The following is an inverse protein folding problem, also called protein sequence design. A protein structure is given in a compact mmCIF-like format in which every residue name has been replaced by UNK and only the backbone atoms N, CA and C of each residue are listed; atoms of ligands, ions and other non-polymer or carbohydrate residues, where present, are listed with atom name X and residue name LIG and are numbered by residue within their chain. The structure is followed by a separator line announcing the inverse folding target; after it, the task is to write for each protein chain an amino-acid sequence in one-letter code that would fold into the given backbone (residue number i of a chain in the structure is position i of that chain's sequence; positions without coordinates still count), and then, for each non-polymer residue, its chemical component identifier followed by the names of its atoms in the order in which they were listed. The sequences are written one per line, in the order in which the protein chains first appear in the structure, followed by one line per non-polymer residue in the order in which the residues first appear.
data_IF_821534007821
#
_entry.id   IF_821534007821
#
_cell.length_a   1.000
_cell.length_b   1.000
_cell.length_c   1.000
_cell.angle_alpha   90.00
_cell.angle_beta   90.00
_cell.angle_gamma   90.00
#
_symmetry.space_group_name_H-M   'P 1'
#
loop_
_entity.id
_entity.type
_entity.pdbx_description
1 polymer ?
#
# COMPACT_ATOMS: atom_id res chain seq x y z
N UNK A 1 6.37 -3.37 17.43
CA UNK A 1 7.76 -4.26 16.55
C UNK A 1 8.19 -4.86 17.47
N UNK A 2 9.03 -5.97 16.84
CA UNK A 2 10.01 -6.90 17.89
C UNK A 2 11.40 -6.52 17.84
N UNK A 3 11.72 -5.92 18.97
CA UNK A 3 12.89 -5.08 18.76
C UNK A 3 13.81 -6.15 19.00
N UNK A 4 13.87 -7.26 18.93
CA UNK A 4 14.72 -8.42 19.32
C UNK A 4 14.94 -9.43 17.95
N UNK A 5 13.78 -9.33 17.25
CA UNK A 5 14.43 -9.55 15.87
C UNK A 5 15.53 -8.93 15.08
N UNK A 6 14.90 -7.47 15.01
CA UNK A 6 15.98 -6.27 14.67
C UNK A 6 16.98 -6.32 15.25
N UNK A 7 17.42 -6.78 16.36
CA UNK A 7 19.00 -6.53 16.60
C UNK A 7 19.52 -8.12 16.07
N UNK A 8 18.59 -9.29 16.14
CA UNK A 8 19.17 -10.42 15.69
C UNK A 8 19.68 -9.89 13.98
N UNK A 9 18.75 -9.59 13.62
CA UNK A 9 18.84 -8.99 12.42
C UNK A 9 20.46 -8.54 11.84
N UNK A 10 20.43 -7.36 12.55
CA UNK A 10 21.61 -6.54 12.45
C UNK A 10 23.14 -7.02 12.80
N UNK A 11 23.01 -8.22 14.20
CA UNK A 11 23.97 -8.68 14.43
C UNK A 11 24.69 -9.84 13.03
N UNK A 12 23.72 -10.67 12.74
CA UNK A 12 23.77 -11.67 12.12
C UNK A 12 24.08 -10.82 10.06
N UNK A 13 23.78 -9.65 10.44
CA UNK A 13 23.94 -8.82 8.79
C UNK A 13 25.26 -8.22 9.08
N UNK A 14 25.87 -7.67 9.98
CA UNK A 14 26.49 -6.90 10.50
C UNK A 14 28.22 -7.96 10.68
N UNK A 15 27.56 -9.14 11.06
CA UNK A 15 28.96 -10.84 11.26
C UNK A 15 29.11 -10.77 9.55
N UNK A 16 28.19 -10.89 9.06
CA UNK A 16 28.24 -11.54 7.01
C UNK A 16 28.58 -10.37 6.36
N UNK A 17 27.77 -9.13 6.75
CA UNK A 17 28.67 -7.76 5.95
C UNK A 17 30.06 -7.31 6.54
N UNK A 18 30.33 -7.66 7.29
CA UNK A 18 31.95 -7.17 7.83
C UNK A 18 32.87 -8.46 7.27
N UNK A 19 32.95 -9.65 7.60
CA UNK A 19 33.29 -10.77 6.53
C UNK A 19 33.95 -10.60 5.29
N UNK A 20 32.04 -10.21 4.16
CA UNK A 20 32.29 -10.06 3.06
C UNK A 20 33.26 -9.00 2.77
N UNK A 21 33.16 -7.64 3.31
CA UNK A 21 33.75 -6.74 3.41
C UNK A 21 34.94 -6.88 3.30
N UNK A 22 35.47 -7.75 4.80
CA UNK A 22 37.13 -8.31 4.77
C UNK A 22 37.50 -8.61 3.91
N UNK A 23 37.01 -9.72 3.48
CA UNK A 23 37.28 -10.97 2.29
C UNK A 23 36.81 -9.95 0.83
N UNK A 24 36.68 -8.70 0.56
CA UNK A 24 36.81 -8.29 -0.77
C UNK A 24 37.32 -7.08 -0.69
N UNK A 25 38.17 -6.73 0.48
CA UNK A 25 38.98 -5.25 0.64
C UNK A 25 39.66 -5.81 -0.40
N UNK A 26 40.39 -4.71 -0.85
CA UNK A 26 41.32 -4.45 -1.83
C UNK A 26 42.99 -4.43 -1.19
N UNK A 27 42.93 -4.09 0.04
CA UNK A 27 43.88 -3.34 0.66
C UNK A 27 44.56 -4.28 1.81
N UNK A 28 45.42 -4.68 1.94
CA UNK A 28 46.43 -5.16 3.18
C UNK A 28 46.35 -5.05 4.36
N UNK A 29 46.01 -5.94 5.12
CA UNK A 29 45.22 -5.70 7.11
C UNK A 29 46.33 -5.30 7.28
N UNK A 30 48.07 -4.74 6.78
CA UNK A 30 49.04 -3.87 7.62
C UNK A 30 48.82 -2.70 7.08
N UNK A 31 48.14 -2.11 5.65
CA UNK A 31 48.10 -1.29 5.34
C UNK A 31 46.80 -0.35 5.91
N UNK A 32 45.73 -1.51 6.19
CA UNK A 32 44.65 -1.21 7.01
C UNK A 32 44.73 -0.09 8.23
N UNK A 33 45.51 -1.39 8.81
CA UNK A 33 46.34 -0.81 10.57
C UNK A 33 46.99 0.63 10.17
N UNK A 34 47.35 0.60 9.28
CA UNK A 34 48.52 1.74 9.24
C UNK A 34 47.17 3.13 8.80
N UNK A 35 46.62 2.95 7.47
CA UNK A 35 45.28 3.87 7.59
C UNK A 35 44.47 4.25 8.99
N UNK A 36 44.31 3.01 9.56
CA UNK A 36 43.27 3.59 10.81
C UNK A 36 43.90 4.19 11.82
N UNK A 37 45.19 4.09 11.87
CA UNK A 37 46.05 4.87 12.78
C UNK A 37 46.55 6.14 12.16
N UNK A 38 46.25 6.50 10.94
CA UNK A 38 46.79 7.77 10.02
C UNK A 38 45.50 8.89 10.34
N UNK A 39 44.33 7.78 10.18
CA UNK A 39 43.02 8.69 9.90
C UNK A 39 41.82 8.26 10.71
N UNK A 40 42.63 8.35 12.16
CA UNK A 40 41.38 7.72 13.58
C UNK A 40 40.52 9.11 13.37
N UNK A 41 40.44 10.34 13.32
CA UNK A 41 39.85 11.46 13.42
C UNK A 41 38.78 11.50 12.14
N UNK A 42 39.25 11.18 10.97
CA UNK A 42 38.19 10.92 9.46
C UNK A 42 37.38 9.68 9.97
N UNK A 43 37.82 8.61 10.64
CA UNK A 43 36.59 7.55 10.58
C UNK A 43 35.76 7.94 12.00
N UNK A 44 36.06 8.90 12.60
CA UNK A 44 35.32 9.13 13.75
C UNK A 44 34.07 10.27 13.00
N UNK A 45 34.73 11.37 12.46
CA UNK A 45 33.71 12.36 11.90
C UNK A 45 32.47 11.61 10.51
N UNK A 46 33.31 10.43 10.22
CA UNK A 46 32.55 9.46 9.06
C UNK A 46 31.34 9.03 9.87
N UNK A 47 31.66 8.60 11.27
CA UNK A 47 30.61 7.98 12.19
C UNK A 47 29.81 8.18 12.75
N UNK A 48 30.13 9.40 12.97
CA UNK A 48 29.39 11.24 13.69
C UNK A 48 28.22 11.22 12.39
N UNK A 49 28.93 11.86 11.07
CA UNK A 49 28.19 11.62 10.11
C UNK A 49 26.49 10.99 9.69
N UNK A 50 27.41 9.13 9.25
CA UNK A 50 26.71 8.03 9.30
C UNK A 50 25.63 8.40 10.40
N UNK A 51 25.97 8.55 11.81
CA UNK A 51 24.68 8.39 12.86
C UNK A 51 23.27 9.64 12.04
N UNK A 52 23.94 10.67 11.92
CA UNK A 52 23.27 11.89 11.81
C UNK A 52 22.57 11.14 10.48
N UNK A 53 22.52 10.69 9.26
CA UNK A 53 21.86 10.53 8.58
C UNK A 53 21.17 9.29 8.39
N UNK A 54 21.67 8.43 9.70
CA UNK A 54 20.75 7.25 9.87
C UNK A 54 19.59 7.41 10.82
N UNK A 55 19.46 8.88 11.99
CA UNK A 55 18.75 9.66 12.66
C UNK A 55 17.68 9.74 11.23
N UNK A 56 17.88 11.08 10.34
CA UNK A 56 17.32 11.51 9.46
C UNK A 56 16.62 10.33 8.32
N UNK A 57 16.93 9.21 8.02
CA UNK A 57 16.67 8.04 7.38
C UNK A 57 15.09 7.13 7.92
N UNK A 58 15.46 7.34 9.20
CA UNK A 58 14.73 6.53 10.43
C UNK A 58 13.26 7.85 10.56
N UNK A 59 13.71 9.41 10.93
CA UNK A 59 12.81 10.18 10.67
C UNK A 59 11.80 10.28 9.75
N UNK A 60 12.32 10.55 8.45
CA UNK A 60 11.84 10.26 7.03
C UNK A 60 10.89 8.83 6.93
N UNK A 61 11.68 8.14 7.21
CA UNK A 61 10.78 6.54 7.21
C UNK A 61 9.39 6.54 8.50
N UNK A 62 9.70 6.83 9.37
CA UNK A 62 8.26 6.75 10.66
C UNK A 62 7.33 8.37 9.73
N UNK A 63 7.73 9.70 9.58
CA UNK A 63 6.79 10.25 8.58
C UNK A 63 6.50 9.61 7.16
N UNK A 64 7.31 9.30 6.46
CA UNK A 64 6.31 8.40 5.54
C UNK A 64 5.28 7.60 5.73
N UNK A 65 5.53 6.42 6.74
CA UNK A 65 4.83 5.76 7.33
C UNK A 65 3.33 5.88 7.74
N UNK A 66 3.98 7.03 8.36
CA UNK A 66 2.31 8.05 9.28
C UNK A 66 1.72 8.74 8.52
N UNK A 67 2.34 9.09 7.39
CA UNK A 67 0.75 9.72 6.71
C UNK A 67 0.79 9.15 5.57
N UNK A 68 1.52 8.31 5.18
CA UNK A 68 1.17 6.76 4.27
C UNK A 68 -0.27 6.01 4.73
N UNK A 69 -0.37 6.01 6.02
CA UNK A 69 -1.19 5.13 6.98
C UNK A 69 -2.53 6.17 6.91
N UNK A 70 -2.40 7.21 7.40
CA UNK A 70 -3.34 8.35 7.25
C UNK A 70 -4.42 8.97 5.99
N UNK A 71 -3.34 9.02 5.45
CA UNK A 71 -3.66 9.03 4.12
C UNK A 71 -4.92 7.59 3.00
N UNK A 72 -4.39 6.69 3.37
CA UNK A 72 -4.69 4.94 3.22
C UNK A 72 -6.21 4.82 4.01
N UNK A 73 -6.48 5.35 5.36
CA UNK A 73 -7.10 5.33 6.14
C UNK A 73 -8.54 6.66 5.90
N UNK A 74 -8.20 7.99 4.94
CA UNK A 74 -8.97 8.74 4.63
C UNK A 74 -9.38 8.63 3.34
N UNK A 75 -8.20 7.78 2.25
CA UNK A 75 -8.97 7.02 1.43
C UNK A 75 -10.26 5.79 1.66
N UNK A 76 -10.08 5.23 2.72
CA UNK A 76 -10.43 3.65 2.78
C UNK A 76 -11.95 4.30 3.47
N UNK A 77 -12.02 5.69 4.11
CA UNK A 77 -12.97 5.96 4.49
C UNK A 77 -13.96 6.54 3.60
N UNK A 78 -13.62 7.49 2.33
CA UNK A 78 -13.92 7.84 1.41
C UNK A 78 -14.74 6.98 0.68
N UNK A 79 -14.10 6.17 -0.15
CA UNK A 79 -14.35 5.05 -0.91
C UNK A 79 -15.27 4.77 0.50
N UNK A 80 -15.51 3.95 1.29
CA UNK A 80 -16.71 3.18 2.27
C UNK A 80 -17.95 4.61 2.21
N UNK A 81 -18.29 5.33 1.93
CA UNK A 81 -19.03 7.05 2.05
C UNK A 81 -19.43 6.76 0.84
N UNK A 82 -18.59 7.11 -0.14
CA UNK A 82 -19.34 7.09 -1.45
C UNK A 82 -19.68 5.32 -2.20
N UNK A 83 -19.87 4.24 -1.64
CA UNK A 83 -20.71 2.93 -1.46
C UNK A 83 -21.79 3.06 -1.01
N UNK A 84 -21.63 3.11 0.87
CA UNK A 84 -23.19 3.86 0.98
C UNK A 84 -23.93 4.34 1.02
N UNK A 85 -23.29 5.72 -0.37
CA UNK A 85 -24.06 6.80 -0.58
C UNK A 85 -24.75 5.77 -2.39
N UNK A 86 -24.15 5.50 -2.74
CA UNK A 86 -25.00 4.77 -4.02
C UNK A 86 -25.46 3.59 -3.72
N UNK A 87 -25.50 3.19 -2.41
CA UNK A 87 -26.26 2.12 -2.03
C UNK A 87 -27.59 2.82 -1.71
N UNK A 88 -27.60 3.53 -0.87
CA UNK A 88 -28.98 4.34 -0.23
C UNK A 88 -29.23 5.16 -1.99
N UNK A 89 -29.14 5.64 -2.73
CA UNK A 89 -29.36 6.77 -3.79
C UNK A 89 -29.97 5.52 -5.02
N UNK A 90 -28.62 4.96 -5.10
CA UNK A 90 -29.22 4.44 -6.51
C UNK A 90 -29.58 3.13 -6.38
N UNK A 91 -29.44 1.89 -5.50
CA UNK A 91 -30.15 0.50 -5.27
C UNK A 91 -31.97 0.72 -5.52
N UNK A 92 -32.30 1.76 -4.87
CA UNK A 92 -33.54 1.91 -4.42
C UNK A 92 -33.91 2.08 -6.51
N UNK A 93 -33.50 2.68 -6.90
CA UNK A 93 -33.89 3.64 -8.07
C UNK A 93 -33.75 2.61 -9.20
N UNK A 94 -33.16 1.52 -9.29
CA UNK A 94 -32.88 0.42 -10.03
C UNK A 94 -33.93 -0.75 -9.65
N UNK A 95 -34.20 -0.62 -8.76
CA UNK A 95 -35.25 -1.91 -8.23
C UNK A 95 -36.42 -1.45 -8.84
N UNK A 96 -36.73 0.01 -8.39
CA UNK A 96 -38.18 0.78 -9.48
C UNK A 96 -38.22 0.22 -10.70
N UNK A 97 -36.85 1.02 -11.40
CA UNK A 97 -36.54 0.84 -12.92
C UNK A 97 -37.02 -0.53 -13.25
N UNK A 98 -36.23 -1.79 -12.54
CA UNK A 98 -37.14 -2.92 -12.73
C UNK A 98 -38.49 -3.62 -12.85
N UNK A 99 -38.85 -3.01 -11.86
CA UNK A 99 -40.64 -3.25 -11.40
C UNK A 99 -41.02 -2.47 -12.92
N UNK A 100 -41.04 -1.21 -13.07
CA UNK A 100 -41.76 -0.60 -14.21
C UNK A 100 -41.32 -1.12 -15.53
N UNK A 101 -40.32 -1.36 -15.77
CA UNK A 101 -39.82 -2.48 -16.92
C UNK A 101 -40.57 -3.70 -17.15
N UNK A 102 -41.02 -4.41 -15.52
CA UNK A 102 -41.92 -5.73 -15.65
C UNK A 102 -43.01 -5.55 -16.11
N UNK A 103 -43.35 -4.35 -15.54
CA UNK A 103 -45.38 -3.63 -16.10
C UNK A 103 -45.46 -3.45 -17.24
N UNK A 104 -44.10 -2.46 -17.96
CA UNK A 104 -44.36 -2.20 -19.37
C UNK A 104 -44.96 -3.84 -20.06
N UNK A 105 -43.72 -4.62 -20.14
CA UNK A 105 -43.69 -6.26 -20.27
C UNK A 105 -44.75 -7.15 -20.04
N UNK A 106 -45.84 -6.38 -19.29
CA UNK A 106 -47.05 -7.94 -19.05
C UNK A 106 -48.34 -6.63 -20.20
N UNK A 107 -48.30 -5.57 -19.60
CA UNK A 107 -48.69 -4.65 -20.53
C UNK A 107 -48.85 -5.09 -22.08
N UNK A 108 -48.00 -4.97 -22.24
CA UNK A 108 -46.87 -5.25 -23.95
C UNK A 108 -48.02 -7.37 -24.56
N UNK A 109 -47.50 -8.05 -23.60
CA UNK A 109 -48.25 -9.37 -23.58
C UNK A 109 -49.22 -9.15 -23.82
N UNK A 110 -50.38 -8.76 -22.56
CA UNK A 110 -51.97 -8.40 -22.98
C UNK A 110 -52.16 -7.79 -23.88
N UNK A 111 -51.60 -6.93 -25.03
CA UNK A 111 -51.88 -6.41 -25.93
C UNK A 111 -52.16 -7.04 -27.02
N UNK A 112 -50.93 -8.01 -27.52
CA UNK A 112 -50.58 -9.16 -28.03
C UNK A 112 -51.71 -9.84 -27.90
N UNK A 113 -51.96 -10.48 -26.98
CA UNK A 113 -53.25 -11.55 -26.85
C UNK A 113 -54.10 -11.20 -26.84
N UNK A 114 -54.94 -9.73 -26.97
CA UNK A 114 -56.14 -9.22 -27.11
C UNK A 114 -56.05 -9.31 -28.85
N UNK A 115 -55.09 -8.51 -29.01
CA UNK A 115 -55.06 -8.35 -30.73
C UNK A 115 -55.04 -9.47 -31.66
N UNK A 116 -54.51 -10.97 -30.84
CA UNK A 116 -54.87 -12.13 -31.58
C UNK A 116 -55.94 -12.58 -31.40
N UNK A 117 -56.56 -12.52 -30.00
CA UNK A 117 -58.08 -12.90 -30.03
C UNK A 117 -58.85 -12.06 -31.21
N UNK A 118 -58.68 -11.00 -31.24
CA UNK A 118 -59.56 -10.04 -31.88
C UNK A 118 -59.19 -10.54 -33.25
N UNK A 119 -58.57 -11.11 -33.85
CA UNK A 119 -58.22 -11.46 -35.11
C UNK A 119 -58.56 -12.52 -35.53
N UNK A 120 -58.59 -13.59 -34.54
CA UNK A 120 -59.76 -14.94 -34.21
C UNK A 120 -61.08 -15.13 -34.39
N UNK A 121 -61.48 -14.01 -34.30
CA UNK A 121 -63.18 -13.48 -33.98
C UNK A 121 -63.59 -12.63 -35.64
N UNK A 122 -62.89 -12.43 -36.63
CA UNK A 122 -63.01 -11.97 -37.81
C UNK A 122 -62.73 -12.59 -38.78
#
# INVERSE_FOLDING_TARGET
MNTKALAYGVLIGGVVGAATALLTAPSSGKELRNQLKESKSDWIRIAQDLKEDAIDIKNSVAKVSKEGKEIIKELAGDVKMAVEEWQREIEPNITAMQEEMREIQNTISQLEQKLQEEKSTV
#
